data_IF_207611634558
#
_entry.id   IF_207611634558
#
_cell.length_a   1.000
_cell.length_b   1.000
_cell.length_c   1.000
_cell.angle_alpha   90.00
_cell.angle_beta   90.00
_cell.angle_gamma   90.00
#
_symmetry.space_group_name_H-M   'P 1'
#
loop_
_entity.id
_entity.type
_entity.pdbx_description
1 polymer ?
#
# COMPACT_ATOMS: atom_id res chain seq x y z
N UNK A 1 -29.66 -34.97 36.44
CA UNK A 1 -29.77 -33.51 35.81
C UNK A 1 -28.47 -32.37 35.39
N UNK A 2 -27.76 -32.71 36.08
CA UNK A 2 -26.39 -31.91 36.56
C UNK A 2 -25.07 -31.95 35.61
N UNK A 3 -25.66 -33.07 34.52
CA UNK A 3 -24.51 -32.60 33.51
C UNK A 3 -25.26 -32.35 32.23
N UNK A 4 -26.55 -31.61 31.98
CA UNK A 4 -26.83 -30.81 30.88
C UNK A 4 -26.25 -29.24 31.48
N UNK A 5 -26.34 -28.88 32.75
CA UNK A 5 -25.94 -27.28 33.27
C UNK A 5 -24.40 -27.01 33.06
N UNK A 6 -23.42 -28.53 33.35
CA UNK A 6 -22.17 -28.34 33.40
C UNK A 6 -21.61 -28.55 31.44
N UNK A 7 -22.57 -28.95 30.68
CA UNK A 7 -22.46 -29.29 29.57
C UNK A 7 -22.73 -27.54 28.87
N UNK A 8 -23.66 -27.07 29.64
CA UNK A 8 -23.81 -25.58 29.16
C UNK A 8 -22.89 -24.75 29.24
N UNK A 9 -22.54 -24.82 30.69
CA UNK A 9 -21.25 -24.15 30.76
C UNK A 9 -20.13 -23.97 30.35
N UNK A 10 -19.67 -25.66 29.55
CA UNK A 10 -18.65 -25.76 28.89
C UNK A 10 -18.85 -25.24 27.59
N UNK A 11 -20.41 -25.22 27.21
CA UNK A 11 -20.44 -24.34 25.73
C UNK A 11 -20.04 -23.34 25.77
N UNK A 12 -20.81 -22.13 26.53
CA UNK A 12 -20.60 -21.09 26.88
C UNK A 12 -19.23 -20.70 27.01
N UNK A 13 -18.48 -21.01 27.70
CA UNK A 13 -16.97 -21.37 27.98
C UNK A 13 -15.89 -21.53 26.88
N UNK A 14 -16.12 -22.77 26.51
CA UNK A 14 -15.91 -23.09 25.51
C UNK A 14 -15.84 -21.83 23.99
N UNK A 15 -17.02 -21.12 23.90
CA UNK A 15 -17.11 -20.42 22.56
C UNK A 15 -17.07 -18.75 23.12
N UNK A 16 -16.31 -18.78 24.42
CA UNK A 16 -15.74 -17.17 25.20
C UNK A 16 -14.43 -17.02 25.45
N UNK A 17 -13.95 -18.24 25.51
CA UNK A 17 -12.85 -17.93 24.83
C UNK A 17 -12.14 -18.56 24.16
N UNK A 18 -12.82 -19.00 23.15
CA UNK A 18 -12.18 -18.60 21.34
C UNK A 18 -12.77 -17.77 21.19
N UNK A 19 -13.10 -16.79 21.27
CA UNK A 19 -13.84 -15.60 21.32
C UNK A 19 -12.76 -14.32 21.53
N UNK A 20 -12.21 -14.76 22.82
CA UNK A 20 -11.46 -13.96 23.06
C UNK A 20 -9.75 -13.99 22.25
N UNK A 21 -9.46 -15.21 22.21
CA UNK A 21 -8.22 -15.55 21.38
C UNK A 21 -8.11 -14.78 20.48
N UNK A 22 -8.99 -15.71 19.49
CA UNK A 22 -9.55 -14.67 18.13
C UNK A 22 -9.22 -12.99 18.47
N UNK A 23 -9.83 -12.27 19.13
CA UNK A 23 -9.58 -11.04 19.41
C UNK A 23 -8.15 -10.41 19.61
N UNK A 24 -7.92 -11.02 20.52
CA UNK A 24 -6.59 -10.80 21.23
C UNK A 24 -5.42 -10.98 19.47
N UNK A 25 -5.64 -12.41 18.82
CA UNK A 25 -5.07 -12.76 17.88
C UNK A 25 -5.17 -11.76 16.76
N UNK A 26 -6.56 -10.84 16.48
CA UNK A 26 -5.95 -10.17 15.67
C UNK A 26 -5.91 -8.49 15.73
N UNK A 27 -6.13 -8.08 16.96
CA UNK A 27 -5.47 -7.10 17.72
C UNK A 27 -3.66 -6.84 17.26
N UNK A 28 -3.14 -8.16 17.94
CA UNK A 28 -1.62 -8.09 18.17
C UNK A 28 -1.42 -8.24 16.56
N UNK A 29 -2.38 -9.11 15.58
CA UNK A 29 -1.79 -8.84 13.98
C UNK A 29 -1.59 -7.41 13.54
N UNK A 30 -2.74 -6.44 13.75
CA UNK A 30 -2.70 -5.43 13.38
C UNK A 30 -1.61 -4.83 14.00
N UNK A 31 -0.99 -4.50 15.67
CA UNK A 31 -0.26 -4.12 16.17
C UNK A 31 1.16 -4.61 15.16
N UNK A 32 1.33 -5.89 15.11
CA UNK A 32 2.68 -6.35 14.73
C UNK A 32 2.61 -5.53 12.91
N UNK A 33 1.89 -5.66 12.43
CA UNK A 33 1.97 -5.09 10.97
C UNK A 33 2.03 -3.52 11.03
N UNK A 34 1.94 -2.64 12.47
CA UNK A 34 2.06 -1.43 12.49
C UNK A 34 3.69 -1.24 12.81
N UNK A 35 3.96 -2.16 13.71
CA UNK A 35 5.33 -2.09 14.30
C UNK A 35 6.37 -2.37 13.40
N UNK A 36 6.00 -3.32 12.65
CA UNK A 36 6.96 -3.60 11.35
C UNK A 36 6.73 -2.88 10.67
N UNK A 37 5.93 -2.27 9.90
CA UNK A 37 5.34 -0.70 9.13
C UNK A 37 6.21 0.03 9.31
N UNK A 38 6.78 0.55 10.54
CA UNK A 38 7.11 1.26 11.64
C UNK A 38 8.92 1.07 11.62
N UNK A 39 9.05 0.22 11.66
CA UNK A 39 10.60 -0.25 11.90
C UNK A 39 10.93 -0.87 10.54
N UNK A 40 10.38 -1.10 9.48
CA UNK A 40 10.64 -1.84 8.38
C UNK A 40 9.77 -1.47 7.55
N UNK A 41 9.51 0.10 7.23
CA UNK A 41 8.73 0.37 6.22
C UNK A 41 8.75 -0.09 5.04
N UNK A 42 7.87 -0.77 4.51
CA UNK A 42 7.75 -1.75 3.14
C UNK A 42 7.83 -0.53 2.65
N UNK A 43 9.04 -0.88 1.68
CA UNK A 43 9.34 0.51 0.56
C UNK A 43 7.92 -0.36 -0.34
N UNK A 44 7.28 0.74 -0.85
CA UNK A 44 6.57 1.11 -1.77
C UNK A 44 7.26 1.60 -2.83
N UNK A 45 8.31 1.08 -2.96
CA UNK A 45 8.31 0.32 -4.29
C UNK A 45 7.01 -0.92 -4.56
N UNK A 46 6.34 -0.58 -5.10
CA UNK A 46 5.75 -0.38 -6.30
C UNK A 46 4.30 0.45 -5.64
N UNK A 47 4.58 1.75 -5.47
CA UNK A 47 3.68 2.99 -6.13
C UNK A 47 4.50 4.21 -5.73
N UNK A 48 5.49 4.30 -5.72
CA UNK A 48 5.74 5.41 -6.43
C UNK A 48 4.94 6.33 -7.58
N UNK A 49 4.45 7.43 -7.12
CA UNK A 49 3.80 8.40 -8.09
C UNK A 49 2.29 8.25 -7.93
N UNK A 50 1.80 8.50 -6.66
CA UNK A 50 1.05 9.95 -6.85
C UNK A 50 0.76 10.72 -5.67
N UNK A 51 2.32 11.74 -5.70
CA UNK A 51 2.49 12.71 -5.04
C UNK A 51 3.84 13.07 -5.77
N UNK A 52 3.83 13.81 -6.66
CA UNK A 52 5.35 15.15 -6.64
C UNK A 52 6.45 14.71 -6.22
N UNK A 53 7.14 13.87 -7.27
CA UNK A 53 8.59 13.88 -7.47
C UNK A 53 8.45 14.03 -9.39
N UNK A 54 8.88 15.23 -9.82
CA UNK A 54 9.42 15.49 -11.13
C UNK A 54 10.64 14.62 -10.94
N UNK A 55 10.66 13.09 -11.86
CA UNK A 55 11.70 12.59 -11.97
C UNK A 55 12.99 13.60 -13.05
N UNK A 56 13.54 13.69 -12.14
CA UNK A 56 14.82 14.49 -12.70
C UNK A 56 14.95 13.52 -14.67
N UNK A 57 14.23 13.84 -15.52
CA UNK A 57 15.03 13.92 -16.80
C UNK A 57 16.01 12.22 -17.00
N UNK A 58 14.97 11.48 -17.29
CA UNK A 58 15.69 10.67 -18.03
C UNK A 58 16.81 11.06 -18.89
N UNK A 59 18.35 10.41 -18.68
CA UNK A 59 19.02 11.22 -19.95
C UNK A 59 18.63 11.69 -21.41
N UNK A 60 18.22 12.91 -21.62
CA UNK A 60 17.42 13.21 -22.64
C UNK A 60 19.37 14.36 -22.85
N UNK A 61 20.07 13.61 -24.25
CA UNK A 61 20.81 14.14 -25.08
C UNK A 61 20.58 15.19 -25.59
N UNK A 62 20.89 16.60 -24.97
CA UNK A 62 20.76 17.87 -25.87
C UNK A 62 19.05 18.26 -26.23
N UNK A 63 18.29 17.84 -25.40
CA UNK A 63 17.00 18.69 -25.19
C UNK A 63 16.64 19.79 -24.50
N UNK A 64 16.52 21.25 -24.69
CA UNK A 64 16.23 21.68 -23.83
C UNK A 64 15.06 21.39 -22.76
N UNK A 65 15.29 21.70 -21.15
CA UNK A 65 14.21 21.12 -20.29
C UNK A 65 12.63 21.73 -20.23
N UNK A 66 12.70 22.88 -20.90
CA UNK A 66 11.27 23.67 -21.38
C UNK A 66 10.98 22.62 -21.77
N UNK A 67 11.14 22.19 -23.18
CA UNK A 67 10.70 21.05 -24.55
C UNK A 67 10.43 19.92 -23.47
N UNK A 68 11.32 19.45 -22.71
CA UNK A 68 11.01 17.91 -22.11
C UNK A 68 9.73 18.50 -21.17
N UNK A 69 9.68 19.25 -20.04
CA UNK A 69 8.29 19.96 -19.64
C UNK A 69 6.89 19.49 -20.39
N UNK A 70 7.25 20.42 -21.29
CA UNK A 70 5.76 20.94 -22.04
C UNK A 70 5.56 19.36 -22.75
N UNK A 71 6.19 18.56 -23.08
CA UNK A 71 5.82 17.33 -23.90
C UNK A 71 5.17 16.47 -22.53
N UNK A 72 5.88 16.33 -21.48
CA UNK A 72 5.27 15.43 -20.29
C UNK A 72 3.91 15.72 -19.82
N UNK A 73 3.80 17.30 -19.92
CA UNK A 73 2.64 18.01 -19.38
C UNK A 73 1.15 17.45 -20.43
N UNK A 74 1.85 17.65 -21.67
CA UNK A 74 0.69 17.66 -23.21
C UNK A 74 0.61 15.75 -22.93
N UNK A 75 1.61 15.00 -22.71
CA UNK A 75 1.38 13.41 -22.38
C UNK A 75 0.50 13.49 -20.95
N UNK A 76 0.65 13.99 -20.42
CA UNK A 76 -0.33 14.22 -18.81
C UNK A 76 -1.77 14.77 -19.11
N UNK A 77 -2.20 15.73 -20.27
CA UNK A 77 -3.27 16.00 -20.39
C UNK A 77 -4.18 14.84 -21.30
N UNK A 78 -3.35 14.72 -22.42
CA UNK A 78 -3.69 13.71 -23.48
C UNK A 78 -4.45 12.22 -22.88
N UNK A 79 -3.52 11.67 -21.74
CA UNK A 79 -4.09 10.24 -21.34
C UNK A 79 -4.68 10.41 -19.70
N UNK A 80 -4.70 11.57 -19.11
CA UNK A 80 -5.71 11.82 -18.34
C UNK A 80 -4.62 11.37 -17.13
N UNK A 81 -3.64 11.64 -16.53
CA UNK A 81 -2.33 11.82 -16.05
C UNK A 81 -1.82 10.14 -16.04
N UNK A 82 -2.94 8.93 -17.31
CA UNK A 82 -1.91 7.67 -17.37
C UNK A 82 -0.52 7.50 -18.15
N UNK A 83 -0.67 8.14 -19.12
CA UNK A 83 0.83 8.24 -19.71
C UNK A 83 1.99 8.78 -18.97
N UNK A 84 3.00 7.87 -19.16
CA UNK A 84 4.59 8.64 -18.50
C UNK A 84 5.59 8.53 -20.04
N UNK A 85 5.72 9.26 -19.87
CA UNK A 85 7.22 10.03 -20.71
C UNK A 85 8.36 9.29 -20.29
N UNK A 86 8.93 7.73 -21.04
CA UNK A 86 10.02 7.07 -20.88
C UNK A 86 11.72 7.06 -21.96
N UNK A 87 11.15 8.21 -23.07
CA UNK A 87 12.26 8.11 -23.54
C UNK A 87 11.82 9.28 -24.80
N UNK A 88 12.86 10.42 -25.05
CA UNK A 88 12.99 11.48 -25.91
C UNK A 88 14.18 11.46 -26.58
N UNK A 89 13.72 11.26 -27.88
CA UNK A 89 14.71 11.41 -28.83
C UNK A 89 14.24 12.21 -29.95
N UNK A 90 15.29 13.43 -30.93
CA UNK A 90 14.88 13.77 -32.01
C UNK A 90 15.10 12.73 -33.02
N UNK A 91 14.01 12.32 -34.60
CA UNK A 91 14.03 11.69 -35.31
C UNK A 91 15.26 12.09 -36.39
#
# INVERSE_FOLDING_TARGET
>A
MENIETGLLLMVVGMTTVFAILLIVIYLGKGLITLVNKYAPEEVIVKKQVTTQPVAAGQSGNIPGKTTAAIVAAVSMVTGGQGKVTKIEKL
#
